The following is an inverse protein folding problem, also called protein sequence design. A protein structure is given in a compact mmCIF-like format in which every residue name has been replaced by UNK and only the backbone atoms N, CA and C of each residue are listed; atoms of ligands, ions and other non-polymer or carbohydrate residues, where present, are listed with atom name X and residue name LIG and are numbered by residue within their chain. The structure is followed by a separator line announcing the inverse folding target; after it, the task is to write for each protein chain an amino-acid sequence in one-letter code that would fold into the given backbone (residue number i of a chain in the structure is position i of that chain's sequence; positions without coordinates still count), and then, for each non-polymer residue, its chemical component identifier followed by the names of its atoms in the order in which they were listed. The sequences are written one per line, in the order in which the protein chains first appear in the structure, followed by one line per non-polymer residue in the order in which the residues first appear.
data_IF_849039670174
#
_entry.id   IF_849039670174
#
_cell.length_a   1.000
_cell.length_b   1.000
_cell.length_c   1.000
_cell.angle_alpha   90.00
_cell.angle_beta   90.00
_cell.angle_gamma   90.00
#
_symmetry.space_group_name_H-M   'P 1'
#
loop_
_entity.id
_entity.type
_entity.pdbx_description
1 polymer ?
#
# COMPACT_ATOMS: atom_id res chain seq x y z
N UNK A 1 3.19 -19.00 4.86
CA UNK A 1 2.70 -18.28 3.59
C UNK A 1 3.07 -16.66 4.06
N UNK A 2 3.65 -15.97 2.85
CA UNK A 2 4.30 -14.87 2.73
C UNK A 2 3.59 -14.06 1.77
N UNK A 3 3.14 -12.95 1.89
CA UNK A 3 2.22 -12.25 0.70
C UNK A 3 3.54 -11.27 0.76
N UNK A 4 4.01 -11.21 -1.00
CA UNK A 4 4.85 -10.23 -1.22
C UNK A 4 4.70 -9.75 -2.15
N UNK A 5 3.91 -8.27 -2.05
CA UNK A 5 3.31 -7.18 -2.61
C UNK A 5 4.60 -6.27 -2.84
N UNK A 6 5.48 -5.78 -4.18
CA UNK A 6 6.58 -4.74 -4.53
C UNK A 6 5.51 -3.50 -4.99
N UNK A 7 5.62 -2.36 -4.41
CA UNK A 7 4.60 -1.62 -4.37
C UNK A 7 5.57 -0.27 -5.11
N UNK A 8 5.45 0.05 -6.41
CA UNK A 8 6.19 1.47 -6.53
C UNK A 8 5.57 2.62 -6.83
N UNK A 9 5.75 3.90 -6.27
CA UNK A 9 5.19 4.72 -5.90
C UNK A 9 6.68 5.71 -6.82
N UNK A 10 6.12 6.17 -8.23
CA UNK A 10 6.92 7.12 -8.67
C UNK A 10 6.91 8.30 -8.33
N UNK A 11 7.78 9.10 -7.56
CA UNK A 11 7.69 10.45 -6.95
C UNK A 11 8.88 10.94 -7.33
N UNK A 12 9.26 11.01 -8.76
CA UNK A 12 10.14 11.95 -9.25
C UNK A 12 10.33 11.97 -11.29
N UNK A 13 9.41 13.15 -11.59
CA UNK A 13 10.02 13.47 -12.81
C UNK A 13 9.36 13.89 -13.79
N UNK A 14 8.50 15.18 -13.39
CA UNK A 14 7.95 16.41 -14.08
C UNK A 14 6.90 16.89 -12.90
N UNK A 15 7.43 17.92 -12.19
CA UNK A 15 6.37 19.06 -11.66
C UNK A 15 4.65 18.32 -11.36
N UNK A 16 4.12 17.19 -11.05
CA UNK A 16 3.15 16.83 -11.67
C UNK A 16 2.43 16.08 -10.06
N UNK A 17 3.09 16.52 -8.71
CA UNK A 17 2.38 15.77 -7.56
C UNK A 17 3.24 16.34 -6.46
N UNK A 18 3.08 17.11 -5.76
CA UNK A 18 3.96 17.17 -3.86
C UNK A 18 2.79 16.26 -3.24
N UNK A 19 3.38 15.01 -3.21
CA UNK A 19 2.49 14.05 -2.08
C UNK A 19 3.64 14.73 -0.71
N UNK A 20 3.14 14.68 -0.02
CA UNK A 20 3.80 14.38 1.28
C UNK A 20 4.45 13.61 1.60
N UNK A 21 5.59 13.81 2.43
CA UNK A 21 6.13 12.38 2.93
C UNK A 21 5.11 11.14 3.40
N UNK A 22 5.23 10.07 2.73
CA UNK A 22 4.65 8.33 3.37
C UNK A 22 5.74 8.00 4.53
N UNK A 23 5.22 7.85 5.68
CA UNK A 23 5.23 7.01 6.26
C UNK A 23 4.86 5.79 6.69
N UNK A 24 5.82 4.92 7.39
CA UNK A 24 5.15 3.77 7.64
C UNK A 24 3.88 3.64 8.94
N UNK A 25 2.81 3.08 8.37
CA UNK A 25 1.35 2.85 9.27
C UNK A 25 1.41 2.39 9.41
N UNK A 26 1.07 1.54 10.70
CA UNK A 26 0.92 0.44 11.96
C UNK A 26 1.62 -0.79 11.50
N UNK A 27 2.18 -2.00 12.36
CA UNK A 27 3.14 -2.63 12.06
C UNK A 27 4.32 -2.65 11.59
N UNK A 28 4.92 -2.25 13.04
CA UNK A 28 6.74 -2.31 12.90
C UNK A 28 7.53 -3.45 12.69
N UNK A 29 6.98 -4.73 12.14
CA UNK A 29 7.65 -5.59 12.05
C UNK A 29 8.80 -5.82 10.83
N UNK A 30 9.75 -6.38 10.90
CA UNK A 30 11.13 -6.09 10.09
C UNK A 30 10.68 -6.35 8.91
N UNK A 31 10.46 -7.33 8.26
CA UNK A 31 10.05 -8.09 6.64
C UNK A 31 8.63 -6.85 6.45
N UNK A 32 7.57 -6.45 7.16
CA UNK A 32 6.50 -5.86 6.78
C UNK A 32 6.46 -4.70 5.97
N UNK A 33 8.06 -4.12 5.18
CA UNK A 33 8.15 -3.07 4.81
C UNK A 33 9.88 -3.19 4.38
N UNK A 34 10.32 -2.85 3.37
CA UNK A 34 11.52 -2.76 3.09
C UNK A 34 11.64 -2.50 1.70
N UNK A 35 12.91 -1.50 1.85
CA UNK A 35 13.75 -0.95 0.55
C UNK A 35 14.76 -2.08 0.31
N UNK A 36 14.46 -2.55 -1.10
CA UNK A 36 15.88 -2.96 -1.98
C UNK A 36 15.61 -2.86 -3.24
N UNK A 37 17.02 -3.73 -3.43
CA UNK A 37 17.29 -3.48 -5.18
C UNK A 37 16.05 -4.07 -5.62
N UNK A 38 15.29 -3.10 -7.29
CA UNK A 38 14.64 -3.76 -8.06
C UNK A 38 14.92 -5.06 -8.28
N UNK A 39 14.07 -6.13 -8.12
CA UNK A 39 14.76 -7.82 -8.66
C UNK A 39 14.21 -8.20 -10.23
N UNK A 40 13.38 -6.91 -10.59
CA UNK A 40 12.63 -7.54 -12.00
C UNK A 40 13.36 -6.40 -12.91
N UNK A 41 14.24 -5.56 -12.63
CA UNK A 41 14.64 -4.65 -13.56
C UNK A 41 14.00 -4.12 -14.61
N UNK A 42 12.43 -4.00 -13.73
CA UNK A 42 11.81 -2.80 -14.66
C UNK A 42 10.79 -1.56 -14.08
N UNK A 43 11.61 -1.24 -13.02
CA UNK A 43 10.99 -0.53 -12.01
C UNK A 43 11.60 0.83 -13.00
N UNK A 44 11.40 2.16 -12.86
CA UNK A 44 12.20 3.60 -13.43
C UNK A 44 13.23 3.80 -12.17
N UNK A 45 13.61 2.54 -10.94
CA UNK A 45 14.22 2.97 -9.70
C UNK A 45 15.36 1.70 -9.55
N UNK A 46 16.22 2.02 -9.01
CA UNK A 46 17.43 1.30 -8.39
C UNK A 46 16.83 0.44 -7.35
N UNK A 47 16.18 1.39 -6.44
CA UNK A 47 15.41 0.43 -5.41
C UNK A 47 13.67 0.57 -5.54
N UNK A 48 13.38 -0.23 -5.16
CA UNK A 48 11.39 -0.58 -4.85
C UNK A 48 11.26 -0.98 -3.77
N UNK A 49 9.77 -0.09 -2.99
CA UNK A 49 9.74 -0.49 -2.08
C UNK A 49 8.43 -2.37 -2.01
N UNK A 50 9.21 -3.22 -0.82
CA UNK A 50 8.95 -4.48 -0.91
C UNK A 50 7.92 -4.11 0.46
N UNK A 51 6.70 -4.60 0.48
CA UNK A 51 5.64 -5.32 1.50
C UNK A 51 5.21 -6.33 1.92
N UNK A 52 5.36 -6.97 3.33
CA UNK A 52 5.38 -8.54 3.12
C UNK A 52 4.11 -7.93 4.90
N UNK A 53 3.00 -9.04 4.08
CA UNK A 53 1.80 -9.37 5.56
C UNK A 53 2.16 -11.06 5.69
N UNK A 54 2.13 -11.16 7.50
CA UNK A 54 1.94 -12.60 7.79
C UNK A 54 0.66 -12.47 8.72
N UNK A 55 0.36 -13.89 8.44
CA UNK A 55 -0.47 -14.38 9.60
C UNK A 55 -0.23 -13.73 10.94
N UNK A 56 -0.90 -13.30 11.20
CA UNK A 56 -0.79 -12.47 13.02
C UNK A 56 0.03 -11.43 12.81
N UNK A 57 -0.07 -10.39 11.99
CA UNK A 57 0.75 -9.06 11.39
C UNK A 57 -0.55 -7.78 11.80
N UNK A 58 -1.05 -7.89 12.97
CA UNK A 58 -1.99 -7.13 12.86
C UNK A 58 -1.39 -6.33 14.54
N UNK A 59 -1.65 -4.70 14.43
CA UNK A 59 -1.42 -3.74 15.27
C UNK A 59 -2.14 -2.92 16.12
N UNK A 60 -1.90 -2.42 16.65
CA UNK A 60 -2.86 -1.48 17.56
C UNK A 60 -1.94 -0.06 17.70
N UNK A 61 -2.81 1.65 17.29
CA UNK A 61 -2.33 2.44 17.91
C UNK A 61 -3.09 3.12 18.66
N UNK A 62 -3.49 2.79 19.38
CA UNK A 62 -4.79 3.42 20.40
C UNK A 62 -6.23 4.22 19.82
N UNK A 63 -6.17 4.71 18.03
CA UNK A 63 -6.99 4.99 17.20
C UNK A 63 -7.41 3.68 16.61
N UNK A 64 -6.75 2.67 16.30
CA UNK A 64 -7.15 1.64 15.49
C UNK A 64 -6.75 0.23 15.82
N UNK A 65 -7.24 -0.58 15.91
CA UNK A 65 -7.03 -2.10 16.33
C UNK A 65 -7.40 -3.16 15.08
N UNK A 66 -6.03 -2.89 14.21
CA UNK A 66 -6.41 -4.01 13.49
C UNK A 66 -6.81 -5.71 13.95
N UNK A 67 -6.21 -6.01 15.22
CA UNK A 67 -6.61 -7.26 15.50
C UNK A 67 -8.00 -7.58 16.57
N UNK A 68 -8.66 -6.63 16.72
CA UNK A 68 -9.93 -6.62 17.07
C UNK A 68 -10.94 -6.57 15.20
N UNK A 69 -10.81 -5.61 14.76
CA UNK A 69 -10.60 -5.60 13.52
C UNK A 69 -10.85 -6.79 12.05
N UNK A 70 -10.24 -8.27 12.84
CA UNK A 70 -9.29 -8.79 11.93
C UNK A 70 -8.90 -8.51 10.75
N UNK A 71 -7.87 -7.56 10.45
CA UNK A 71 -7.07 -6.85 9.79
C UNK A 71 -5.80 -7.36 10.18
N UNK A 72 -4.57 -7.25 9.30
CA UNK A 72 -3.22 -7.59 9.20
C UNK A 72 -2.91 -6.14 8.14
N UNK A 73 -1.92 -5.62 8.55
CA UNK A 73 -1.54 -4.88 7.42
C UNK A 73 0.10 -3.95 7.80
N UNK A 74 0.43 -4.04 6.67
CA UNK A 74 1.87 -3.01 5.72
C UNK A 74 1.30 -2.08 4.99
N UNK A 75 1.46 -1.13 5.65
CA UNK A 75 0.94 0.17 4.66
C UNK A 75 2.16 1.33 4.79
N UNK A 76 2.07 2.01 3.82
CA UNK A 76 2.95 3.65 3.62
C UNK A 76 1.40 4.66 3.51
N UNK A 77 1.69 5.46 4.17
CA UNK A 77 0.40 6.66 4.75
C UNK A 77 0.91 8.17 4.62
N UNK A 78 0.19 8.57 3.62
CA UNK A 78 0.46 10.02 3.45
C UNK A 78 0.03 11.16 4.67
N UNK A 79 0.61 11.34 5.76
CA UNK A 79 -0.16 11.63 7.17
C UNK A 79 0.27 12.96 6.64
N UNK A 80 1.18 14.05 6.36
CA UNK A 80 1.05 14.99 6.36
C UNK A 80 0.25 16.05 4.94
N UNK A 81 -0.20 15.49 4.36
CA UNK A 81 -1.30 15.83 3.41
C UNK A 81 -2.30 17.54 3.76
N UNK A 82 -2.16 18.04 2.90
CA UNK A 82 -2.63 19.33 3.53
C UNK A 82 -4.74 19.62 3.62
N UNK A 83 -4.77 20.12 4.77
CA UNK A 83 -6.67 19.33 5.03
C UNK A 83 -7.64 20.27 4.11
N UNK A 84 -7.09 21.38 3.32
CA UNK A 84 -7.37 21.46 2.53
C UNK A 84 -8.24 21.27 1.26
N UNK A 85 -9.62 20.97 0.68
CA UNK A 85 -10.49 20.38 -0.26
C UNK A 85 -9.10 20.17 -1.09
N UNK A 86 -8.85 18.73 -2.06
CA UNK A 86 -8.38 18.62 -3.08
C UNK A 86 -9.31 19.40 -4.02
N UNK A 87 -9.11 20.34 -4.95
CA UNK A 87 -9.93 21.10 -6.03
C UNK A 87 -9.14 20.79 -6.92
N UNK A 88 -9.95 20.27 -8.24
CA UNK A 88 -9.57 20.33 -9.61
C UNK A 88 -9.05 18.92 -10.10
N UNK A 89 -8.36 18.39 -11.22
CA UNK A 89 -8.42 17.35 -11.53
C UNK A 89 -6.63 16.54 -10.99
N UNK A 90 -6.71 15.55 -10.36
CA UNK A 90 -5.28 15.12 -10.00
C UNK A 90 -4.61 14.07 -10.24
N UNK A 91 -3.58 13.72 -10.50
CA UNK A 91 -3.16 12.47 -10.63
C UNK A 91 -2.15 11.75 -10.03
N UNK A 92 -2.43 10.63 -9.95
CA UNK A 92 -2.15 9.53 -9.09
C UNK A 92 -1.47 8.67 -10.07
N UNK A 93 -0.03 8.07 -9.81
CA UNK A 93 0.46 6.90 -11.03
C UNK A 93 1.48 6.03 -9.86
N UNK A 94 0.83 4.48 -9.68
CA UNK A 94 2.24 3.90 -9.09
C UNK A 94 1.95 2.70 -10.01
N UNK A 95 3.36 1.69 -9.93
CA UNK A 95 3.53 0.76 -10.30
C UNK A 95 3.84 -0.41 -9.25
N UNK A 96 3.47 -1.63 -9.89
CA UNK A 96 3.01 -3.07 -8.79
C UNK A 96 3.75 -4.43 -9.41
N UNK A 97 4.58 -4.78 -8.81
CA UNK A 97 5.18 -6.01 -8.81
C UNK A 97 4.63 -7.41 -8.24
N UNK A 98 3.91 -7.91 -8.56
CA UNK A 98 3.64 -9.85 -8.37
C UNK A 98 4.38 -10.62 -8.36
N UNK A 99 5.11 -11.72 -7.56
CA UNK A 99 6.16 -12.58 -7.72
C UNK A 99 5.73 -13.37 -8.43
N UNK A 100 6.01 -14.39 -8.80
CA UNK A 100 5.70 -15.36 -9.52
C UNK A 100 5.09 -16.60 -8.29
N UNK A 101 5.15 -16.28 -7.17
CA UNK A 101 5.09 -17.21 -5.99
C UNK A 101 4.17 -16.56 -5.32
N UNK A 102 3.70 -15.00 -5.68
CA UNK A 102 2.54 -14.21 -4.92
C UNK A 102 1.33 -15.27 -4.83
N UNK A 103 0.85 -15.76 -3.91
CA UNK A 103 -0.64 -15.98 -3.52
C UNK A 103 -1.63 -15.18 -3.17
N UNK A 104 -2.84 -15.37 -3.51
CA UNK A 104 -4.10 -15.01 -3.09
C UNK A 104 -4.85 -15.46 -1.95
N UNK A 105 -4.77 -15.20 -1.05
CA UNK A 105 -5.43 -15.56 -0.07
C UNK A 105 -7.05 -15.18 0.34
N UNK A 106 -8.04 -15.92 -0.17
CA UNK A 106 -9.14 -16.46 -0.40
C UNK A 106 -9.61 -17.49 1.25
N UNK A 107 -10.77 -16.69 1.67
CA UNK A 107 -11.70 -15.58 1.69
C UNK A 107 -11.34 -14.22 1.95
N UNK A 108 -10.03 -13.74 2.44
CA UNK A 108 -9.52 -12.95 2.75
C UNK A 108 -9.32 -11.95 1.72
N UNK A 109 -9.38 -10.46 1.89
CA UNK A 109 -9.26 -9.65 0.70
C UNK A 109 -7.81 -8.61 0.96
N UNK A 110 -7.34 -8.79 0.16
CA UNK A 110 -5.96 -7.75 0.23
C UNK A 110 -5.62 -6.40 -0.75
N UNK A 111 -6.02 -5.43 0.00
CA UNK A 111 -6.15 -3.98 -0.43
C UNK A 111 -4.57 -3.62 -0.69
N UNK A 112 -4.14 -3.55 -1.69
CA UNK A 112 -2.90 -3.13 -2.47
C UNK A 112 -2.19 -1.52 -2.46
N UNK A 113 -3.33 -0.80 -2.57
CA UNK A 113 -3.53 0.52 -2.61
C UNK A 113 -5.29 1.01 -2.02
N UNK A 114 -5.39 1.98 -1.32
CA UNK A 114 -6.36 3.07 -0.89
C UNK A 114 -6.18 4.41 -1.20
N UNK A 115 -7.09 5.09 -0.95
CA UNK A 115 -7.99 6.70 -0.70
C UNK A 115 -8.74 6.44 0.20
N UNK A 116 -7.88 6.54 1.25
CA UNK A 116 -8.82 6.92 2.55
C UNK A 116 -9.02 8.48 2.98
N UNK A 117 -10.35 8.81 3.29
CA UNK A 117 -10.93 9.84 3.98
C UNK A 117 -10.53 10.06 5.35
N UNK A 118 -10.12 10.60 6.04
CA UNK A 118 -10.42 10.96 7.58
C UNK A 118 -11.19 10.94 8.02
N UNK A 119 -11.16 9.71 9.21
CA UNK A 119 -12.80 9.48 10.23
C UNK A 119 -13.79 8.90 8.93
N UNK A 120 -13.94 8.85 7.61
CA UNK A 120 -14.85 8.00 6.98
C UNK A 120 -14.46 6.27 6.52
N UNK A 121 -12.96 6.23 6.49
CA UNK A 121 -12.95 5.31 5.81
C UNK A 121 -12.07 5.12 4.41
N UNK A 122 -11.36 4.17 3.64
CA UNK A 122 -11.51 3.68 2.43
C UNK A 122 -12.82 4.43 1.44
N UNK A 123 -12.25 5.23 0.57
CA UNK A 123 -13.15 6.16 0.04
C UNK A 123 -12.94 5.23 -1.96
N UNK A 124 -11.65 4.75 -2.10
CA UNK A 124 -11.64 3.71 -3.03
C UNK A 124 -10.41 3.20 -2.43
N UNK A 125 -10.35 1.67 -3.04
CA UNK A 125 -9.47 0.60 -2.93
C UNK A 125 -8.91 0.10 -4.40
N UNK A 126 -7.97 -0.68 -4.32
CA UNK A 126 -6.93 -1.35 -5.40
C UNK A 126 -7.12 -3.00 -4.70
N UNK A 127 -7.22 -3.52 -5.40
CA UNK A 127 -7.31 -5.58 -4.95
C UNK A 127 -7.27 -6.07 -6.32
N UNK A 128 -6.50 -6.97 -6.11
CA UNK A 128 -6.66 -8.42 -6.94
C UNK A 128 -7.19 -9.51 -6.70
N UNK A 129 -8.00 -9.97 -7.01
CA UNK A 129 -8.93 -11.05 -6.66
C UNK A 129 -8.28 -12.39 -7.22
N UNK A 130 -8.50 -13.70 -6.25
CA UNK A 130 -7.82 -14.68 -6.79
C UNK A 130 -8.07 -14.91 -8.12
N UNK A 131 -8.84 -14.37 -8.81
CA UNK A 131 -8.46 -14.68 -10.35
C UNK A 131 -7.95 -13.65 -11.25
N UNK A 132 -6.70 -12.80 -10.53
CA UNK A 132 -6.29 -12.04 -11.31
C UNK A 132 -6.81 -10.75 -11.81
N UNK A 133 -7.93 -10.48 -11.63
CA UNK A 133 -8.27 -9.55 -11.68
C UNK A 133 -8.88 -8.44 -11.05
N UNK A 134 -7.85 -7.64 -11.39
CA UNK A 134 -8.07 -5.96 -10.91
C UNK A 134 -9.03 -5.58 -10.28
N UNK A 135 -9.49 -5.26 -9.25
CA UNK A 135 -10.56 -4.35 -8.80
C UNK A 135 -10.66 -2.91 -8.59
N UNK A 136 -11.28 -1.74 -8.69
CA UNK A 136 -11.39 -0.30 -7.90
C UNK A 136 -12.79 -0.35 -7.88
N UNK A 137 -13.18 0.17 -6.03
CA UNK A 137 -14.20 0.65 -6.04
C UNK A 137 -13.95 0.85 -4.66
#
# INVERSE_FOLDING_TARGET
MSLVGVLWCDVGGADDGSFGPFTRDLSDTDWGYQLLLDPTGFAPTEEVERFEVRLGDCSNDGDRDDCADSRERSELTERARSRKPVTGPQWYRWQVYFPEDYEVIYPARVVHAQFAQQRLGAAWVFEIGATGVLWVG
#
